data_IF_044642611791
#
_entry.id   IF_044642611791
#
_cell.length_a   1.000
_cell.length_b   1.000
_cell.length_c   1.000
_cell.angle_alpha   90.00
_cell.angle_beta   90.00
_cell.angle_gamma   90.00
#
_symmetry.space_group_name_H-M   'P 1'
#
loop_
_entity.id
_entity.type
_entity.pdbx_description
1 polymer ?
#
# COMPACT_ATOMS: atom_id res chain seq x y z
N UNK A 1 22.97 26.86 45.01
CA UNK A 1 22.71 25.74 45.11
C UNK A 1 21.55 25.14 45.05
N UNK A 2 20.53 24.82 43.70
CA UNK A 2 19.40 24.96 43.53
C UNK A 2 18.54 24.39 44.42
N UNK A 3 17.47 24.76 45.05
CA UNK A 3 16.46 23.85 46.08
C UNK A 3 15.93 22.98 45.76
N UNK A 4 15.64 21.39 46.61
CA UNK A 4 15.57 20.21 46.09
C UNK A 4 14.23 19.77 45.54
N UNK A 5 13.45 21.12 45.78
CA UNK A 5 11.82 21.03 45.39
C UNK A 5 11.87 21.54 43.74
N UNK A 6 13.13 22.29 43.69
CA UNK A 6 13.02 22.59 41.89
C UNK A 6 13.40 21.64 41.26
N UNK A 7 14.75 20.91 41.32
CA UNK A 7 15.15 19.97 40.68
C UNK A 7 14.38 18.62 40.77
N UNK A 8 13.00 18.63 41.59
CA UNK A 8 11.80 17.83 41.16
C UNK A 8 11.07 18.18 40.40
N UNK A 9 10.71 19.05 40.11
CA UNK A 9 9.80 19.99 39.48
C UNK A 9 10.36 19.91 37.77
N UNK A 10 11.98 20.72 37.51
CA UNK A 10 12.48 20.35 36.54
C UNK A 10 12.52 18.60 36.09
N UNK A 11 12.83 17.69 36.65
CA UNK A 11 12.84 16.21 35.99
C UNK A 11 11.32 15.47 35.99
N UNK A 12 10.31 16.25 37.08
CA UNK A 12 8.98 15.65 36.11
C UNK A 12 8.69 16.66 34.78
N UNK A 13 8.97 17.36 34.48
CA UNK A 13 8.71 18.58 33.42
C UNK A 13 9.65 17.94 32.11
N UNK A 14 11.04 17.26 32.77
CA UNK A 14 11.76 16.90 31.35
C UNK A 14 11.07 15.00 30.96
N UNK A 15 10.71 14.64 31.95
CA UNK A 15 10.30 12.73 31.71
C UNK A 15 8.67 13.54 30.99
N UNK A 16 7.64 14.06 31.14
CA UNK A 16 6.60 14.48 30.52
C UNK A 16 7.12 15.40 28.68
N UNK A 17 8.14 15.81 29.02
CA UNK A 17 8.41 16.26 27.64
C UNK A 17 9.11 15.04 26.41
N UNK A 18 9.69 14.36 27.05
CA UNK A 18 10.71 12.85 26.69
C UNK A 18 9.57 12.11 26.07
N UNK A 19 8.54 11.87 26.86
CA UNK A 19 7.24 11.14 26.25
C UNK A 19 6.68 11.41 25.54
N UNK A 20 6.23 12.54 25.60
CA UNK A 20 5.30 13.28 24.69
C UNK A 20 6.13 13.43 22.81
N UNK A 21 7.53 13.18 22.58
CA UNK A 21 8.10 13.08 21.93
C UNK A 21 8.12 11.33 21.20
N UNK A 22 7.57 10.47 22.03
CA UNK A 22 7.94 8.76 21.61
C UNK A 22 6.60 8.82 20.52
N UNK A 23 5.15 9.62 21.04
CA UNK A 23 3.67 9.27 20.37
C UNK A 23 3.73 9.59 18.79
N UNK A 24 4.93 10.54 18.21
CA UNK A 24 4.63 11.01 16.92
C UNK A 24 5.09 10.52 15.85
N UNK A 25 5.35 9.00 15.91
CA UNK A 25 5.88 8.43 14.43
C UNK A 25 4.88 7.20 13.67
N UNK A 26 3.15 7.79 13.74
CA UNK A 26 2.60 6.57 12.60
C UNK A 26 1.52 7.46 12.14
N UNK A 27 1.78 8.97 12.17
CA UNK A 27 0.88 9.56 11.12
C UNK A 27 1.49 10.11 9.68
N UNK A 28 1.54 9.54 8.61
CA UNK A 28 2.06 10.25 7.64
C UNK A 28 0.64 10.67 7.07
N UNK A 29 0.68 11.81 7.80
CA UNK A 29 -0.23 12.33 7.59
C UNK A 29 0.00 13.41 6.41
N UNK A 30 -1.03 14.28 5.67
CA UNK A 30 -1.04 15.00 4.24
C UNK A 30 0.15 16.13 3.97
N UNK A 31 1.10 16.07 4.99
CA UNK A 31 2.05 17.18 5.16
C UNK A 31 3.56 17.21 4.50
N UNK A 32 4.12 15.25 4.51
CA UNK A 32 5.51 14.83 4.54
C UNK A 32 5.60 14.82 2.99
N UNK A 33 6.51 15.22 2.68
CA UNK A 33 7.18 15.91 1.24
C UNK A 33 7.55 14.37 0.93
N UNK A 34 6.60 13.85 -0.24
CA UNK A 34 6.62 12.44 -0.64
C UNK A 34 7.99 12.60 -1.52
N UNK A 35 8.66 11.41 -1.37
CA UNK A 35 10.30 10.84 -1.14
C UNK A 35 10.21 10.46 -2.17
N UNK A 36 9.31 8.96 -2.99
CA UNK A 36 9.39 8.18 -3.88
C UNK A 36 8.12 8.43 -4.99
N UNK A 37 8.76 8.74 -6.03
CA UNK A 37 7.84 8.22 -7.19
C UNK A 37 6.73 7.38 -7.54
N UNK A 38 5.46 7.12 -7.52
CA UNK A 38 4.90 6.37 -8.43
C UNK A 38 5.53 6.27 -9.73
N UNK A 39 5.46 4.10 -9.98
CA UNK A 39 6.36 3.98 -11.38
C UNK A 39 5.26 2.90 -11.99
N UNK A 40 3.78 2.82 -11.70
CA UNK A 40 2.94 2.25 -12.11
C UNK A 40 3.47 0.78 -12.26
N UNK A 41 2.48 -0.08 -13.12
CA UNK A 41 2.85 -1.76 -13.28
C UNK A 41 3.40 -2.02 -13.76
N UNK A 42 4.38 -0.93 -14.37
CA UNK A 42 5.73 -1.75 -15.54
C UNK A 42 6.42 -1.22 -14.26
N UNK A 43 6.95 -0.80 -12.99
CA UNK A 43 7.85 -1.33 -11.78
C UNK A 43 7.63 -2.79 -10.85
N UNK A 44 5.92 -3.50 -11.53
CA UNK A 44 5.73 -4.88 -10.97
C UNK A 44 5.48 -5.71 -12.06
N UNK A 45 6.62 -5.64 -13.02
CA UNK A 45 6.48 -6.25 -13.78
C UNK A 45 6.88 -8.09 -13.56
N UNK A 46 7.51 -8.49 -12.19
CA UNK A 46 7.98 -10.10 -11.84
C UNK A 46 6.64 -10.30 -11.36
N UNK A 47 5.61 -9.63 -11.26
CA UNK A 47 4.23 -10.15 -10.56
C UNK A 47 2.90 -9.96 -11.99
N UNK A 48 3.57 -9.31 -12.86
CA UNK A 48 2.71 -9.23 -14.41
C UNK A 48 2.97 -10.09 -15.49
N UNK A 49 4.46 -10.81 -14.96
CA UNK A 49 4.46 -11.65 -15.99
C UNK A 49 3.51 -13.17 -16.06
N UNK A 50 3.75 -13.71 -17.09
CA UNK A 50 2.94 -14.81 -18.08
C UNK A 50 2.75 -16.14 -17.12
N UNK A 51 2.06 -16.28 -16.49
CA UNK A 51 2.57 -17.30 -14.87
C UNK A 51 2.62 -16.76 -13.80
N UNK A 52 2.11 -15.61 -13.51
CA UNK A 52 1.87 -14.85 -12.53
C UNK A 52 0.80 -15.24 -12.25
N UNK A 53 -0.14 -15.35 -11.00
CA UNK A 53 -0.76 -15.65 -10.98
C UNK A 53 -1.76 -14.10 -10.00
N UNK A 54 -0.82 -13.38 -9.60
CA UNK A 54 -1.16 -12.27 -8.95
C UNK A 54 -1.52 -10.96 -10.18
N UNK A 55 -0.77 -11.18 -11.26
CA UNK A 55 -0.92 -10.49 -12.11
C UNK A 55 -1.48 -10.59 -13.23
N UNK A 56 -1.97 -12.54 -13.54
CA UNK A 56 -3.23 -12.74 -14.28
C UNK A 56 -4.56 -12.39 -13.38
N UNK A 57 -4.88 -12.65 -12.31
CA UNK A 57 -5.66 -12.17 -11.80
C UNK A 57 -6.37 -10.80 -11.84
N UNK A 58 -4.97 -9.79 -11.12
CA UNK A 58 -5.31 -8.69 -11.16
C UNK A 58 -6.04 -7.92 -12.47
N UNK A 59 -5.61 -8.51 -13.72
CA UNK A 59 -5.87 -7.80 -14.93
C UNK A 59 -7.58 -8.31 -14.90
N UNK A 60 -8.22 -9.41 -14.20
CA UNK A 60 -9.46 -9.96 -14.61
C UNK A 60 -10.70 -9.12 -13.06
N UNK A 61 -9.80 -8.44 -12.70
CA UNK A 61 -10.28 -7.42 -11.47
C UNK A 61 -10.55 -6.01 -12.21
N UNK A 62 -11.88 -5.25 -11.55
CA UNK A 62 -12.45 -4.36 -12.11
C UNK A 62 -11.77 -3.21 -11.76
N UNK A 63 -10.71 -3.46 -10.76
CA UNK A 63 -9.18 -2.43 -10.78
C UNK A 63 -8.51 -2.16 -11.63
N UNK A 64 -8.48 -3.24 -12.43
CA UNK A 64 -7.65 -2.81 -13.74
C UNK A 64 -7.94 -2.24 -14.94
N UNK A 65 -9.46 -1.96 -14.73
CA UNK A 65 -10.31 -1.00 -16.13
C UNK A 65 -10.95 0.00 -15.76
N UNK A 66 -11.03 0.22 -14.08
CA UNK A 66 -12.32 1.13 -13.27
C UNK A 66 -12.12 2.43 -13.96
N UNK A 67 -11.06 2.91 -14.76
CA UNK A 67 -10.71 4.21 -15.26
C UNK A 67 -11.72 4.30 -16.64
N UNK A 68 -11.71 3.17 -17.81
CA UNK A 68 -12.38 3.14 -18.54
C UNK A 68 -13.79 2.64 -18.73
N UNK A 69 -14.24 1.42 -17.69
CA UNK A 69 -14.82 1.30 -17.33
C UNK A 69 -16.45 1.60 -16.59
N UNK A 70 -15.54 2.47 -15.71
CA UNK A 70 -16.71 3.76 -15.24
C UNK A 70 -16.68 5.00 -15.29
N UNK A 71 -15.64 5.48 -15.87
CA UNK A 71 -15.59 6.85 -16.25
C UNK A 71 -15.72 6.95 -18.02
N UNK A 72 -17.01 7.40 -18.12
CA UNK A 72 -17.25 7.46 -19.57
C UNK A 72 -17.60 8.32 -19.92
N UNK A 73 -17.56 9.60 -19.76
CA UNK A 73 -17.16 11.28 -20.40
C UNK A 73 -15.77 11.54 -19.84
N UNK A 74 -15.59 12.95 -20.69
CA UNK A 74 -14.21 13.09 -20.61
C UNK A 74 -14.21 14.07 -19.65
N UNK A 75 -15.49 14.45 -19.15
CA UNK A 75 -15.67 15.37 -17.50
C UNK A 75 -15.25 14.61 -16.52
N UNK A 76 -15.86 13.58 -16.50
CA UNK A 76 -15.84 12.29 -15.20
C UNK A 76 -13.81 12.05 -14.99
N UNK A 77 -13.40 12.02 -16.39
CA UNK A 77 -11.71 11.74 -16.63
C UNK A 77 -11.16 12.62 -15.98
N UNK A 78 -11.43 14.21 -15.95
CA UNK A 78 -10.79 15.08 -15.27
C UNK A 78 -11.46 15.15 -14.10
N UNK A 79 -12.61 14.77 -13.51
CA UNK A 79 -13.13 15.10 -12.30
C UNK A 79 -12.17 14.53 -10.99
N UNK A 80 -11.46 15.84 -10.06
CA UNK A 80 -10.61 15.25 -9.37
C UNK A 80 -11.47 14.31 -8.09
N UNK A 81 -13.10 14.40 -8.31
CA UNK A 81 -13.72 13.58 -7.02
C UNK A 81 -13.98 12.05 -7.59
N UNK A 82 -13.72 11.93 -9.06
CA UNK A 82 -13.70 10.66 -9.46
C UNK A 82 -12.23 10.21 -9.38
N UNK A 83 -11.60 11.13 -9.57
CA UNK A 83 -9.92 10.50 -10.05
C UNK A 83 -9.05 10.05 -8.55
N UNK A 84 -9.87 10.85 -7.29
CA UNK A 84 -9.36 10.06 -6.18
C UNK A 84 -9.43 8.36 -5.88
N UNK A 85 -11.04 8.11 -7.11
CA UNK A 85 -10.77 6.21 -6.02
C UNK A 85 -10.45 5.37 -7.91
N UNK A 86 -10.77 6.44 -9.14
CA UNK A 86 -10.09 5.35 -10.30
C UNK A 86 -9.42 6.11 -11.03
N UNK A 87 -8.24 6.41 -10.09
CA UNK A 87 -6.77 6.74 -10.61
C UNK A 87 -5.68 5.88 -9.62
N UNK A 88 -4.47 5.66 -9.81
CA UNK A 88 -3.31 5.67 -8.73
C UNK A 88 -2.80 6.92 -8.84
N UNK A 89 -2.09 7.15 -7.56
CA UNK A 89 -1.51 8.47 -7.68
C UNK A 89 -2.21 9.88 -8.01
N UNK A 90 -2.90 10.47 -7.73
CA UNK A 90 -3.85 11.19 -8.35
C UNK A 90 -3.12 12.30 -7.32
N UNK A 91 -2.65 12.94 -7.71
CA UNK A 91 -2.09 14.68 -7.13
C UNK A 91 -0.58 14.23 -6.80
N UNK A 92 0.09 13.18 -7.09
CA UNK A 92 1.30 13.05 -6.08
C UNK A 92 2.35 12.78 -7.48
N UNK A 93 3.27 12.78 -7.13
CA UNK A 93 4.73 12.75 -7.83
C UNK A 93 4.40 10.97 -8.69
N UNK A 94 4.70 11.21 -10.27
CA UNK A 94 4.76 10.16 -10.62
C UNK A 94 5.95 9.96 -11.53
N UNK A 95 6.44 8.64 -12.07
CA UNK A 95 7.76 8.93 -12.76
C UNK A 95 6.79 9.24 -14.71
N UNK A 96 7.94 10.26 -15.28
CA UNK A 96 7.52 10.33 -16.44
C UNK A 96 7.42 9.13 -17.47
N UNK A 97 5.98 9.47 -18.07
CA UNK A 97 5.18 8.44 -18.90
C UNK A 97 4.90 7.21 -18.39
N UNK A 98 4.54 7.16 -17.38
CA UNK A 98 3.58 6.31 -16.32
C UNK A 98 2.40 6.48 -16.92
N UNK A 99 1.26 7.61 -16.64
CA UNK A 99 0.26 7.26 -17.92
C UNK A 99 0.10 6.84 -19.08
N UNK A 100 -0.43 5.79 -19.35
CA UNK A 100 -1.03 5.57 -20.61
C UNK A 100 -1.86 7.08 -21.78
N UNK A 101 -2.65 7.85 -20.79
CA UNK A 101 -2.95 8.91 -21.29
C UNK A 101 -2.46 9.59 -21.25
N UNK A 102 -1.52 10.29 -21.22
CA UNK A 102 -0.58 11.26 -21.21
C UNK A 102 -0.66 12.00 -20.25
N UNK A 103 -1.31 11.59 -19.45
CA UNK A 103 -1.44 12.99 -18.00
C UNK A 103 -0.18 12.90 -17.23
N UNK A 104 0.34 13.87 -16.61
CA UNK A 104 1.45 13.90 -15.55
C UNK A 104 1.07 13.68 -14.30
N UNK A 105 -0.33 13.50 -14.01
CA UNK A 105 -0.86 14.01 -12.56
C UNK A 105 -1.38 12.65 -11.71
N UNK A 106 -1.26 12.05 -12.18
CA UNK A 106 -2.19 10.49 -12.35
C UNK A 106 -1.55 9.44 -12.89
N UNK A 107 -1.69 7.91 -12.65
CA UNK A 107 -1.81 6.74 -13.32
C UNK A 107 -3.44 6.13 -13.54
N UNK A 108 -3.78 5.76 -14.55
CA UNK A 108 -4.83 4.93 -14.85
C UNK A 108 -5.19 3.86 -14.24
N UNK A 109 -6.34 3.45 -13.83
CA UNK A 109 -6.65 2.56 -13.28
C UNK A 109 -6.66 2.36 -11.47
N UNK A 110 -6.95 1.85 -10.40
CA UNK A 110 -6.57 1.23 -9.39
C UNK A 110 -5.38 0.20 -9.41
N UNK A 111 -3.87 0.92 -9.73
CA UNK A 111 -2.73 0.12 -9.93
C UNK A 111 -2.41 -0.90 -9.03
N UNK A 112 -1.34 -1.37 -8.90
CA UNK A 112 -0.36 -2.12 -8.02
C UNK A 112 -0.03 -0.97 -6.45
N UNK A 113 0.22 -0.54 -7.09
CA UNK A 113 0.51 0.57 -6.00
C UNK A 113 -0.17 1.97 -5.17
N UNK A 114 -1.64 1.72 -6.01
CA UNK A 114 -3.27 2.08 -4.88
C UNK A 114 -2.74 1.13 -3.71
N UNK A 115 -2.52 -0.21 -3.77
CA UNK A 115 -2.46 -0.45 -2.57
C UNK A 115 -1.03 -0.80 -1.82
N UNK A 116 -0.19 -1.29 -2.65
CA UNK A 116 1.63 -1.38 -2.44
C UNK A 116 2.24 -0.31 -2.06
N UNK A 117 1.97 0.76 -3.00
CA UNK A 117 3.13 2.33 -2.17
C UNK A 117 3.77 2.29 -3.68
N UNK A 118 4.51 3.56 -3.59
CA UNK A 118 5.52 3.88 -5.04
C UNK A 118 6.41 3.14 -4.93
N UNK A 119 6.50 2.62 -6.18
CA UNK A 119 7.83 1.54 -6.14
C UNK A 119 9.03 1.83 -6.91
N UNK A 120 9.56 3.08 -7.17
CA UNK A 120 10.51 3.67 -7.50
C UNK A 120 11.44 3.30 -6.38
N UNK A 121 12.05 3.32 -4.93
CA UNK A 121 12.74 2.95 -4.35
C UNK A 121 13.07 1.86 -4.68
N UNK A 122 12.25 0.77 -4.59
CA UNK A 122 12.11 -0.50 -4.84
C UNK A 122 12.74 -0.66 -6.09
N UNK A 123 12.51 0.01 -6.57
CA UNK A 123 12.78 -0.78 -8.52
C UNK A 123 14.79 0.11 -8.38
N UNK A 124 15.07 1.16 -7.63
CA UNK A 124 16.30 1.27 -7.56
C UNK A 124 17.17 0.44 -6.68
N UNK A 125 16.74 -0.46 -5.45
CA UNK A 125 17.75 -1.40 -4.80
C UNK A 125 17.07 -2.51 -5.51
N UNK A 126 15.88 -3.12 -5.90
CA UNK A 126 16.66 -4.96 -6.90
C UNK A 126 17.51 -4.47 -8.03
N UNK A 127 17.85 -3.00 -8.48
CA UNK A 127 18.49 -2.96 -9.56
C UNK A 127 20.19 -3.02 -9.21
N UNK A 128 20.76 -2.54 -7.88
CA UNK A 128 21.54 -2.46 -7.11
C UNK A 128 21.84 -2.46 -5.98
N UNK A 129 21.32 -3.96 -5.31
CA UNK A 129 21.53 -4.31 -3.91
C UNK A 129 22.74 -3.66 -3.67
N UNK A 130 23.00 -3.16 -2.44
CA UNK A 130 24.18 -2.90 -1.98
C UNK A 130 25.36 -3.06 -2.64
N UNK A 131 25.36 -1.72 -4.16
CA UNK A 131 26.21 -1.70 -5.15
C UNK A 131 26.32 -2.73 -5.49
N UNK A 132 25.77 -4.28 -5.72
CA UNK A 132 26.34 -5.61 -6.04
C UNK A 132 25.59 -6.06 -7.01
N UNK A 133 24.72 -4.78 -7.93
CA UNK A 133 23.99 -5.26 -8.81
C UNK A 133 22.65 -6.38 -8.80
N UNK A 134 22.10 -6.51 -9.16
CA UNK A 134 20.50 -7.30 -9.38
C UNK A 134 20.19 -8.56 -9.11
N UNK A 135 21.97 -9.00 -9.07
CA UNK A 135 21.52 -10.49 -8.79
C UNK A 135 22.46 -11.14 -7.40
N UNK A 136 22.46 -9.73 -6.75
CA UNK A 136 22.83 -9.95 -5.52
C UNK A 136 21.11 -9.86 -4.21
N UNK A 137 20.29 -9.26 -5.07
CA UNK A 137 19.14 -8.72 -4.78
C UNK A 137 18.09 -10.19 -4.62
N UNK A 138 18.55 -11.14 -5.98
CA UNK A 138 17.78 -11.96 -6.54
C UNK A 138 18.63 -13.42 -5.27
N UNK A 139 19.40 -12.71 -5.56
CA UNK A 139 20.44 -14.26 -4.01
C UNK A 139 19.82 -13.82 -2.86
N UNK A 140 19.58 -12.69 -1.88
CA UNK A 140 18.72 -12.14 -0.99
C UNK A 140 17.26 -12.89 -1.03
N UNK A 141 16.60 -13.06 -1.99
CA UNK A 141 15.19 -13.16 -1.93
C UNK A 141 15.14 -14.63 -2.15
N UNK A 142 16.23 -15.54 -2.53
CA UNK A 142 16.66 -17.51 -2.41
C UNK A 142 16.64 -17.34 -0.74
N UNK A 143 17.98 -16.64 -0.20
CA UNK A 143 18.67 -17.08 0.98
C UNK A 143 18.28 -16.44 2.30
N UNK A 144 17.41 -15.35 2.27
CA UNK A 144 17.48 -14.54 3.50
C UNK A 144 16.04 -13.85 3.05
N UNK A 145 14.56 -14.61 2.42
CA UNK A 145 13.37 -13.88 2.01
C UNK A 145 13.21 -12.51 3.57
N UNK A 146 13.50 -13.21 4.29
CA UNK A 146 13.03 -11.69 5.43
C UNK A 146 13.75 -10.78 5.48
N UNK A 147 15.26 -10.46 5.43
CA UNK A 147 15.43 -9.67 5.20
C UNK A 147 15.46 -8.95 3.61
N UNK A 148 14.95 -9.50 2.59
CA UNK A 148 14.86 -9.23 1.45
C UNK A 148 13.06 -8.52 1.61
N UNK A 149 12.34 -8.71 2.66
CA UNK A 149 10.94 -8.69 2.99
C UNK A 149 11.58 -7.08 3.61
N UNK A 150 12.13 -7.05 4.24
CA UNK A 150 12.46 -5.83 4.99
C UNK A 150 13.25 -4.91 3.93
N UNK A 151 14.09 -4.91 3.37
CA UNK A 151 14.24 -4.12 2.38
C UNK A 151 13.28 -3.71 1.45
N UNK A 152 12.67 -4.88 1.33
CA UNK A 152 11.35 -4.26 0.79
C UNK A 152 10.46 -2.99 1.10
N UNK A 153 10.05 -3.51 2.64
CA UNK A 153 9.52 -2.11 3.92
C UNK A 153 10.11 -0.81 3.88
N UNK A 154 11.82 -1.09 3.89
CA UNK A 154 12.53 0.35 4.07
C UNK A 154 12.43 1.11 2.76
N UNK A 155 12.04 0.23 1.58
CA UNK A 155 11.85 1.07 0.28
C UNK A 155 10.81 1.72 0.07
N UNK A 156 10.15 1.38 1.40
CA UNK A 156 8.72 1.95 0.70
C UNK A 156 7.38 1.23 0.44
N UNK A 157 7.90 0.21 -0.33
CA UNK A 157 6.92 -1.03 -0.44
C UNK A 157 6.43 -1.68 0.73
N UNK A 158 4.74 -1.50 0.54
CA UNK A 158 3.98 -2.23 1.64
C UNK A 158 3.14 -3.22 1.17
N UNK A 159 3.09 -4.26 2.38
CA UNK A 159 1.45 -4.73 2.35
C UNK A 159 0.56 -3.79 1.70
N UNK A 160 -0.91 -4.18 1.46
CA UNK A 160 -1.89 -3.16 0.92
C UNK A 160 -2.40 -2.67 2.68
N UNK A 161 -2.43 -1.57 3.12
CA UNK A 161 -3.04 -1.48 4.50
C UNK A 161 -2.24 -0.49 5.24
N UNK A 162 -0.86 -0.82 4.89
CA UNK A 162 0.14 -0.24 6.06
C UNK A 162 1.10 0.61 5.13
N UNK A 163 0.88 1.55 4.35
CA UNK A 163 1.64 2.87 3.78
C UNK A 163 0.84 4.07 3.82
N UNK A 164 -0.52 4.38 3.79
CA UNK A 164 -1.00 5.43 4.47
C UNK A 164 -1.66 5.44 5.27
N UNK A 165 -2.51 4.31 6.12
CA UNK A 165 -3.29 3.46 6.59
C UNK A 165 -2.77 2.69 7.43
N UNK A 166 -3.63 2.25 8.99
CA UNK A 166 -3.31 1.34 9.41
C UNK A 166 -3.60 -0.55 9.58
N UNK A 167 -4.77 -0.53 8.64
CA UNK A 167 -5.14 -1.41 7.99
C UNK A 167 -5.65 -1.53 6.92
N UNK A 168 -5.81 -2.93 6.12
CA UNK A 168 -6.28 -3.16 4.33
C UNK A 168 -7.35 -2.49 4.35
N UNK A 169 -8.23 -2.65 5.64
CA UNK A 169 -9.77 -2.33 5.56
C UNK A 169 -9.31 -0.36 5.45
N UNK A 170 -9.00 0.37 6.00
CA UNK A 170 -8.91 1.68 5.58
C UNK A 170 -8.32 2.29 4.75
N UNK A 171 -7.65 1.36 3.95
CA UNK A 171 -7.22 1.74 2.16
C UNK A 171 -8.45 1.23 1.60
N UNK A 172 -9.04 0.20 1.95
CA UNK A 172 -10.28 -0.21 1.16
C UNK A 172 -11.14 0.97 0.77
N UNK A 173 -10.99 1.85 2.27
CA UNK A 173 -12.49 2.67 2.37
C UNK A 173 -12.28 4.14 2.27
N UNK A 174 -10.47 4.43 1.59
CA UNK A 174 -10.72 5.63 0.83
C UNK A 174 -11.53 5.51 -0.20
N UNK A 175 -11.82 4.67 -0.83
CA UNK A 175 -12.58 4.56 -2.23
C UNK A 175 -14.37 3.79 -2.17
N UNK A 176 -13.74 3.03 -1.34
CA UNK A 176 -15.15 2.38 -0.38
C UNK A 176 -16.09 2.44 0.50
N UNK A 177 -17.40 2.13 0.86
CA UNK A 177 -18.22 3.06 1.92
C UNK A 177 -18.60 1.59 2.64
N UNK A 178 -19.15 2.01 3.81
CA UNK A 178 -19.81 1.02 4.37
C UNK A 178 -21.18 0.91 4.93
N UNK A 179 -20.84 2.62 5.14
CA UNK A 179 -22.43 3.04 5.41
C UNK A 179 -23.44 4.13 3.89
N UNK A 180 -24.24 3.18 4.14
CA UNK A 180 -25.38 3.85 3.31
C UNK A 180 -25.58 5.31 2.88
N UNK A 181 -25.13 5.81 3.89
CA UNK A 181 -25.03 7.39 4.22
C UNK A 181 -23.80 8.16 4.12
N UNK A 182 -23.31 7.22 3.52
CA UNK A 182 -21.82 8.06 3.41
C UNK A 182 -21.58 9.50 2.79
N UNK A 183 -21.25 10.11 3.06
CA UNK A 183 -20.99 11.81 2.69
C UNK A 183 -20.05 11.72 1.04
N UNK A 184 -19.01 11.16 1.31
CA UNK A 184 -18.16 10.68 0.65
C UNK A 184 -18.53 9.48 -0.63
N UNK A 185 -19.53 8.58 -0.63
CA UNK A 185 -19.81 7.73 -1.12
C UNK A 185 -19.82 8.15 -2.39
N UNK A 186 -19.82 7.19 -3.54
CA UNK A 186 -20.03 7.37 -4.81
C UNK A 186 -20.99 8.04 -5.67
N UNK A 187 -21.07 8.98 -5.92
CA UNK A 187 -21.98 9.22 -6.85
C UNK A 187 -22.83 8.50 -7.71
N UNK A 188 -22.04 7.61 -8.09
CA UNK A 188 -22.08 6.21 -9.39
C UNK A 188 -21.80 5.01 -8.43
N UNK A 189 -22.74 4.89 -7.31
CA UNK A 189 -22.65 3.36 -6.96
C UNK A 189 -24.04 3.03 -7.24
N UNK A 190 -23.15 1.85 -7.33
CA UNK A 190 -24.45 1.07 -7.56
C UNK A 190 -25.51 0.61 -6.82
N UNK A 191 -26.43 -0.17 -6.96
CA UNK A 191 -27.87 0.17 -6.10
C UNK A 191 -28.10 -1.57 -6.23
N UNK A 192 -29.02 -1.62 -5.31
CA UNK A 192 -30.16 -3.10 -5.46
C UNK A 192 -30.98 -3.11 -6.33
N UNK A 193 -31.98 -4.07 -6.07
CA UNK A 193 -33.12 -4.32 -6.79
C UNK A 193 -34.01 -3.40 -6.00
N UNK A 194 -34.18 -2.66 -5.13
CA UNK A 194 -34.90 -1.55 -4.49
C UNK A 194 -34.05 -0.09 -4.40
N UNK A 195 -33.82 -0.05 -5.20
CA UNK A 195 -32.23 1.37 -6.03
C UNK A 195 -31.58 1.71 -4.76
N UNK A 196 -31.09 1.10 -3.46
CA UNK A 196 -30.59 1.29 -2.44
C UNK A 196 -28.97 1.65 -2.60
N UNK A 197 -28.43 2.06 -1.95
CA UNK A 197 -26.37 2.40 -2.58
C UNK A 197 -25.76 0.94 -1.99
N UNK A 198 -25.59 -0.28 -2.93
CA UNK A 198 -24.92 -0.94 -2.51
C UNK A 198 -23.63 -0.85 -1.53
N UNK A 199 -23.18 -0.68 -0.84
CA UNK A 199 -21.97 -0.95 0.55
C UNK A 199 -20.63 -2.03 0.39
N UNK A 200 -19.74 -2.01 0.62
CA UNK A 200 -19.12 -2.75 0.37
C UNK A 200 -19.23 -3.50 1.41
N UNK A 201 -18.87 -4.82 1.38
CA UNK A 201 -18.99 -6.07 2.24
C UNK A 201 -17.45 -6.32 2.69
N UNK A 202 -16.48 -6.11 3.10
CA UNK A 202 -15.07 -6.08 3.49
C UNK A 202 -14.48 -7.40 3.49
N UNK A 203 -15.41 -7.94 4.21
CA UNK A 203 -14.63 -9.56 4.37
C UNK A 203 -15.07 -10.52 2.86
N UNK A 204 -16.36 -9.76 2.25
CA UNK A 204 -15.89 -10.77 1.50
C UNK A 204 -15.52 -10.01 -0.49
N UNK A 205 -15.77 -8.68 -0.01
CA UNK A 205 -14.63 -8.06 -1.25
C UNK A 205 -13.06 -8.15 -0.88
N UNK A 206 -12.78 -8.68 0.10
CA UNK A 206 -11.08 -8.78 0.23
C UNK A 206 -10.85 -10.07 -0.20
N UNK A 207 -11.55 -11.06 0.14
CA UNK A 207 -11.66 -12.18 -0.25
C UNK A 207 -11.37 -12.42 -2.07
N UNK A 208 -11.98 -11.57 -2.77
CA UNK A 208 -12.39 -11.46 -4.04
C UNK A 208 -11.24 -11.21 -4.83
N UNK A 209 -10.58 -9.72 -4.29
CA UNK A 209 -9.92 -9.16 -4.30
C UNK A 209 -7.74 -10.12 -3.82
N UNK A 210 -8.25 -11.05 -3.06
CA UNK A 210 -6.96 -12.02 -2.54
C UNK A 210 -6.49 -12.47 -4.02
N UNK A 211 -5.51 -12.12 -4.06
CA UNK A 211 -4.72 -12.36 -5.16
C UNK A 211 -2.92 -12.92 -5.54
N UNK A 212 -2.55 -12.89 -4.30
CA UNK A 212 -1.47 -12.90 -3.52
C UNK A 212 -0.45 -14.46 -4.03
N UNK A 213 0.32 -14.25 -4.76
CA UNK A 213 1.19 -15.25 -5.00
C UNK A 213 1.80 -16.05 -4.00
N UNK A 214 2.40 -17.06 -3.82
CA UNK A 214 2.77 -18.12 -2.86
C UNK A 214 4.42 -17.55 -3.15
N UNK A 215 5.07 -17.32 -1.76
CA UNK A 215 6.40 -16.63 -2.10
C UNK A 215 6.98 -17.22 -0.74
N UNK A 216 8.94 -17.19 -1.51
CA UNK A 216 9.81 -17.79 -0.44
C UNK A 216 9.67 -17.70 0.69
N UNK A 217 8.84 -16.30 1.02
CA UNK A 217 8.58 -15.58 2.63
C UNK A 217 7.93 -16.69 3.09
N UNK A 218 6.95 -17.30 2.60
CA UNK A 218 5.82 -18.11 3.00
C UNK A 218 6.15 -19.35 3.41
N UNK A 219 7.38 -20.09 3.38
CA UNK A 219 8.29 -21.37 3.28
C UNK A 219 9.05 -21.08 4.67
N UNK A 220 9.58 -19.65 4.97
CA UNK A 220 10.36 -19.42 6.27
C UNK A 220 9.65 -18.76 7.27
N UNK A 221 8.51 -18.04 6.94
CA UNK A 221 7.86 -17.46 8.35
C UNK A 221 6.94 -18.61 9.10
N UNK A 222 6.59 -19.82 9.30
CA UNK A 222 6.41 -20.40 10.16
C UNK A 222 7.52 -20.68 11.57
N UNK A 223 9.12 -20.64 10.77
CA UNK A 223 9.86 -20.96 11.06
C UNK A 223 10.68 -19.79 12.42
N UNK A 224 10.44 -18.31 11.45
CA UNK A 224 11.20 -17.62 11.79
C UNK A 224 10.98 -16.70 13.17
N UNK A 225 12.60 -16.35 13.50
CA UNK A 225 12.70 -15.33 14.57
C UNK A 225 11.95 -14.08 15.17
N UNK A 226 10.75 -14.23 15.49
CA UNK A 226 9.92 -13.53 16.28
C UNK A 226 10.33 -12.02 16.71
N UNK A 227 11.53 -12.28 17.70
CA UNK A 227 12.18 -11.39 18.20
C UNK A 227 12.85 -10.70 17.27
N UNK A 228 13.98 -11.62 16.69
CA UNK A 228 14.64 -10.44 15.91
C UNK A 228 13.82 -9.81 14.86
N UNK A 229 12.47 -9.85 14.05
CA UNK A 229 11.82 -9.45 13.06
C UNK A 229 10.58 -8.86 13.81
N UNK A 230 10.66 -8.23 15.32
CA UNK A 230 9.47 -7.66 15.66
C UNK A 230 9.40 -5.88 15.07
N UNK A 231 8.52 -5.75 14.61
CA UNK A 231 8.08 -4.41 14.04
C UNK A 231 8.03 -4.61 12.70
N UNK A 232 8.64 -5.42 11.71
CA UNK A 232 8.12 -6.07 10.55
C UNK A 232 7.65 -7.11 10.04
N UNK A 233 7.04 -7.81 11.36
CA UNK A 233 6.16 -9.01 11.30
C UNK A 233 4.60 -8.35 11.32
N UNK A 234 4.57 -7.43 11.84
CA UNK A 234 3.25 -6.88 12.46
C UNK A 234 2.86 -5.90 11.03
N UNK A 235 3.99 -5.58 10.02
CA UNK A 235 3.53 -4.36 9.01
C UNK A 235 3.26 -5.59 7.85
N UNK A 236 2.81 -6.96 7.70
CA UNK A 236 1.44 -7.64 7.00
C UNK A 236 0.63 -8.42 8.06
N UNK A 237 -0.35 -7.78 7.87
CA UNK A 237 -1.52 -8.54 8.49
C UNK A 237 -2.21 -9.64 8.09
N UNK A 238 -1.93 -10.35 6.41
CA UNK A 238 -1.82 -11.45 6.01
C UNK A 238 -0.79 -12.47 6.59
N UNK A 239 0.31 -12.03 7.37
CA UNK A 239 1.63 -12.70 7.27
C UNK A 239 1.21 -14.02 7.80
N UNK A 240 -0.15 -14.23 8.70
CA UNK A 240 -0.62 -15.42 9.01
C UNK A 240 -1.49 -16.00 8.32
N UNK A 241 -1.73 -15.60 7.07
CA UNK A 241 -2.94 -16.18 6.26
C UNK A 241 -1.93 -17.14 4.89
N UNK A 242 -2.41 -17.76 4.42
CA UNK A 242 -1.96 -18.71 3.40
C UNK A 242 -2.54 -18.25 2.19
N UNK A 243 -1.90 -17.62 1.35
CA UNK A 243 -2.41 -17.28 -0.55
C UNK A 243 -3.68 -18.43 -0.64
N UNK A 244 -4.85 -17.66 -0.47
CA UNK A 244 -6.15 -18.77 -1.38
C UNK A 244 -5.50 -19.54 -2.95
N UNK A 245 -4.59 -19.18 -3.38
CA UNK A 245 -4.01 -19.88 -4.63
C UNK A 245 -2.86 -21.07 -3.97
N UNK A 246 -2.35 -20.90 -2.81
CA UNK A 246 -1.39 -21.91 -2.19
C UNK A 246 -1.88 -22.66 -2.18
N UNK A 247 -1.45 -24.35 -2.75
CA UNK A 247 -1.38 -25.59 -2.64
C UNK A 247 -0.79 -25.92 -1.33
#
# INVERSE_FOLDING_TARGET
MFSRRLRNLIMAFVVISISSLIILQSNQSFGAKQKWKYTGNAGCKCHLSKGCFEGEEYKERLHSHTFDERLKTDEEKKDPECLRCHATAYKMKIKRGKSKKGSKNFIEDVACEACHGPGEAYVKVKKNYQKKGKDAFKKLLKEDPMMARKVQYDTGLYVAGINKYKTIKEQCLECHWEDVNDKNKCPKCDKDEKGKPIVMKFKKYFKLDDHRDHDTIDDVLPKVDKKKWKGYLEQDPLFKTKPSNAK
#
